data_IF_595242503107
#
_entry.id   IF_595242503107
#
_cell.length_a   1.000
_cell.length_b   1.000
_cell.length_c   1.000
_cell.angle_alpha   90.00
_cell.angle_beta   90.00
_cell.angle_gamma   90.00
#
_symmetry.space_group_name_H-M   'P 1'
#
loop_
_entity.id
_entity.type
_entity.pdbx_description
1 polymer ?
#
# COMPACT_ATOMS: atom_id res chain seq x y z
N UNK A 1 -17.06 -13.22 -11.40
CA UNK A 1 -15.22 -12.25 -11.02
C UNK A 1 -15.63 -11.03 -11.01
N UNK A 2 -15.27 -10.08 -10.06
CA UNK A 2 -15.42 -8.48 -9.56
C UNK A 2 -13.97 -7.86 -9.69
N UNK A 3 -13.79 -7.19 -10.23
CA UNK A 3 -12.75 -6.08 -9.80
C UNK A 3 -12.24 -6.02 -8.31
N UNK A 4 -10.94 -6.47 -7.52
CA UNK A 4 -11.90 -5.78 -6.04
C UNK A 4 -10.60 -4.55 -6.37
N UNK A 5 -11.18 -3.21 -5.53
CA UNK A 5 -11.03 -1.94 -4.65
C UNK A 5 -10.56 -2.01 -3.69
N UNK A 6 -9.48 -1.46 -3.30
CA UNK A 6 -8.73 -1.54 -1.76
C UNK A 6 -8.78 -0.14 -1.05
N UNK A 7 -9.14 0.28 0.03
CA UNK A 7 -9.07 1.30 0.67
C UNK A 7 -7.27 1.56 1.08
N UNK A 8 -7.17 2.57 0.35
CA UNK A 8 -6.03 3.25 0.69
C UNK A 8 -5.47 3.48 2.38
N UNK A 9 -4.21 3.79 2.44
CA UNK A 9 -3.57 3.97 3.54
C UNK A 9 -3.11 5.07 3.62
N UNK A 10 -2.96 6.10 4.10
CA UNK A 10 -2.49 7.72 4.31
C UNK A 10 -1.07 7.55 5.27
N UNK A 11 0.02 8.06 5.06
CA UNK A 11 0.97 7.66 5.42
C UNK A 11 1.62 9.67 6.18
N UNK A 12 1.99 10.21 7.23
CA UNK A 12 2.39 11.41 7.05
C UNK A 12 3.56 11.47 7.39
N UNK A 13 4.52 12.14 6.64
CA UNK A 13 5.87 12.77 5.90
C UNK A 13 5.87 13.59 6.56
N UNK A 14 7.36 14.62 7.07
CA UNK A 14 7.57 16.00 7.12
C UNK A 14 7.33 16.34 5.82
N UNK A 15 7.80 15.89 4.72
CA UNK A 15 8.12 16.49 3.21
C UNK A 15 7.04 15.96 3.12
N UNK A 16 5.47 15.69 3.00
CA UNK A 16 4.15 15.58 3.07
C UNK A 16 3.68 17.24 2.25
N UNK A 17 2.41 16.63 1.50
CA UNK A 17 1.82 17.72 1.49
C UNK A 17 0.10 17.31 1.78
N UNK A 18 -0.54 18.35 1.00
CA UNK A 18 -2.43 18.24 0.65
C UNK A 18 -2.52 17.64 -0.65
N UNK A 19 -1.66 17.44 -1.71
CA UNK A 19 -1.56 17.28 -3.43
C UNK A 19 -2.70 15.87 -2.97
N UNK A 20 -2.97 14.84 -2.45
CA UNK A 20 -3.47 13.94 -2.50
C UNK A 20 -5.37 14.07 -1.77
N UNK A 21 -5.33 14.90 -1.01
CA UNK A 21 -6.58 15.89 -1.12
C UNK A 21 -7.02 16.39 -2.35
N UNK A 22 -6.06 16.62 -2.75
CA UNK A 22 -6.55 18.11 -3.49
C UNK A 22 -6.92 17.55 -5.00
N UNK A 23 -6.16 16.32 -5.73
CA UNK A 23 -5.88 16.06 -6.54
C UNK A 23 -6.85 15.02 -6.83
N UNK A 24 -6.79 14.26 -5.82
CA UNK A 24 -7.46 12.58 -5.84
C UNK A 24 -8.97 12.77 -4.50
N UNK A 25 -9.01 13.55 -4.34
CA UNK A 25 -10.48 14.09 -3.04
C UNK A 25 -10.02 13.11 -2.38
N UNK A 26 -9.07 12.29 -1.81
CA UNK A 26 -8.97 11.65 -0.65
C UNK A 26 -9.17 12.38 0.92
N UNK A 27 -9.57 11.64 1.26
CA UNK A 27 -9.80 11.99 3.04
C UNK A 27 -7.93 11.84 3.45
N UNK A 28 -7.79 12.47 4.08
CA UNK A 28 -6.38 12.62 4.79
C UNK A 28 -6.23 13.27 5.88
N UNK A 29 -5.88 12.89 7.21
CA UNK A 29 -5.61 13.24 8.60
C UNK A 29 -4.63 14.28 8.67
N UNK A 30 -3.47 14.44 7.98
CA UNK A 30 -3.19 15.58 8.39
C UNK A 30 -1.90 16.50 6.98
N UNK A 31 -2.12 17.74 7.11
CA UNK A 31 -1.65 18.40 5.91
C UNK A 31 -0.18 17.77 5.32
N UNK A 32 0.45 16.89 6.13
CA UNK A 32 1.57 16.41 5.98
C UNK A 32 1.76 15.24 5.15
N UNK A 33 0.29 14.38 4.98
CA UNK A 33 0.32 13.24 3.98
C UNK A 33 0.85 13.18 3.18
N UNK A 34 2.07 12.31 3.08
CA UNK A 34 3.36 12.07 2.02
C UNK A 34 3.43 10.78 0.85
N UNK A 35 2.43 9.97 1.71
CA UNK A 35 2.31 8.61 1.09
C UNK A 35 0.86 7.90 1.46
N UNK A 36 0.19 7.57 0.29
CA UNK A 36 -1.00 6.85 -0.59
C UNK A 36 -0.50 5.68 -0.81
N UNK A 37 -0.71 4.58 0.54
CA UNK A 37 -0.38 3.40 -0.02
C UNK A 37 -1.62 2.69 -0.29
N UNK A 38 -1.70 2.30 -1.78
CA UNK A 38 -3.11 2.45 -2.90
C UNK A 38 -3.43 1.10 -3.01
N UNK A 39 -2.34 -0.10 -2.84
CA UNK A 39 -2.30 -1.30 -2.57
C UNK A 39 -1.20 -1.60 -2.37
N UNK A 40 -1.67 -2.41 -1.03
CA UNK A 40 -0.14 -3.05 0.06
C UNK A 40 -0.84 -4.52 0.56
N UNK A 41 0.15 -5.20 1.11
CA UNK A 41 0.43 -6.26 1.77
C UNK A 41 0.90 -6.11 3.13
N UNK A 42 1.55 -4.68 3.11
CA UNK A 42 2.82 -4.63 4.13
C UNK A 42 1.66 -4.82 5.51
N UNK A 43 3.31 -5.91 6.32
CA UNK A 43 2.93 -5.70 7.49
C UNK A 43 2.04 -4.56 8.57
N UNK A 44 2.84 -3.18 8.02
CA UNK A 44 2.48 -1.63 8.83
C UNK A 44 1.56 -0.91 7.69
N UNK A 45 1.12 -1.54 6.60
CA UNK A 45 -0.32 -0.80 6.31
C UNK A 45 -0.38 -1.99 5.28
N UNK A 46 -1.64 -2.55 5.81
CA UNK A 46 -2.32 -3.46 4.87
C UNK A 46 -3.82 -3.08 4.28
N UNK A 47 -3.72 -3.24 3.20
CA UNK A 47 -4.86 -2.71 2.76
C UNK A 47 -6.43 -3.57 2.89
N UNK A 48 -7.51 -3.19 3.08
CA UNK A 48 -9.02 -3.77 3.17
C UNK A 48 -9.86 -3.59 1.46
N UNK A 49 -10.01 -4.89 1.57
CA UNK A 49 -10.95 -5.03 0.17
C UNK A 49 -11.98 -4.10 0.43
N UNK A 50 -12.39 -3.11 -0.21
CA UNK A 50 -13.69 -2.17 -0.25
C UNK A 50 -15.33 -2.87 -0.61
N UNK A 51 -14.69 -3.66 -1.42
CA UNK A 51 -15.95 -4.03 -2.10
C UNK A 51 -16.78 -5.63 -2.32
N UNK A 52 -17.35 -6.11 -2.70
CA UNK A 52 -17.81 -7.28 -3.23
C UNK A 52 -17.84 -8.61 -1.84
N UNK A 53 -17.68 -9.73 -1.91
CA UNK A 53 -17.79 -10.82 -1.30
C UNK A 53 -16.58 -10.65 -0.15
N UNK A 54 -15.22 -10.05 -0.39
CA UNK A 54 -14.30 -10.13 0.19
C UNK A 54 -14.13 -8.71 1.14
N UNK A 55 -15.41 -7.79 0.83
CA UNK A 55 -14.84 -6.77 1.82
C UNK A 55 -14.61 -7.01 3.14
N UNK A 56 -13.92 -6.15 3.40
CA UNK A 56 -13.33 -5.86 5.09
C UNK A 56 -11.97 -6.62 5.53
N UNK A 57 -11.95 -7.80 4.03
CA UNK A 57 -10.77 -8.97 4.45
C UNK A 57 -9.28 -7.34 4.46
N UNK A 58 -8.49 -8.11 4.37
CA UNK A 58 -7.27 -7.79 4.01
C UNK A 58 -6.38 -8.45 2.73
N UNK A 59 -6.20 -7.89 2.35
CA UNK A 59 -4.97 -8.15 1.26
C UNK A 59 -4.60 -9.50 1.53
N UNK A 60 -3.03 -9.20 2.62
CA UNK A 60 -2.65 -10.54 2.78
C UNK A 60 -3.46 -11.63 3.02
N UNK A 61 -4.52 -11.68 3.94
CA UNK A 61 -5.45 -12.52 3.83
C UNK A 61 -6.02 -13.58 2.93
N UNK A 62 -6.58 -12.89 1.96
CA UNK A 62 -6.34 -13.45 0.35
C UNK A 62 -5.15 -13.30 -0.46
N UNK A 63 -4.38 -12.55 -0.25
CA UNK A 63 -2.74 -13.50 -0.77
C UNK A 63 -3.06 -15.06 -0.31
N UNK A 64 -3.42 -15.45 1.01
CA UNK A 64 -2.77 -16.51 1.88
C UNK A 64 -3.65 -17.72 1.87
N UNK A 65 -5.02 -17.45 1.57
CA UNK A 65 -6.64 -18.16 1.48
C UNK A 65 -6.94 -18.18 0.53
N UNK A 66 -6.76 -17.11 -0.80
CA UNK A 66 -7.54 -17.36 -1.75
C UNK A 66 -6.37 -17.11 -3.28
N UNK A 67 -5.34 -17.79 -2.85
CA UNK A 67 -4.25 -17.61 -3.93
C UNK A 67 -4.33 -17.77 -5.29
N UNK A 68 -5.76 -18.53 -6.06
CA UNK A 68 -6.25 -18.50 -7.15
C UNK A 68 -6.67 -17.19 -7.52
N UNK A 69 -6.97 -16.10 -6.54
CA UNK A 69 -7.57 -14.45 -7.31
C UNK A 69 -5.70 -14.38 -7.95
N UNK A 70 -4.56 -14.62 -7.77
CA UNK A 70 -3.37 -14.13 -7.79
C UNK A 70 -2.94 -14.63 -8.79
N UNK A 71 -3.64 -15.83 -9.73
CA UNK A 71 -3.24 -16.61 -11.39
C UNK A 71 -1.64 -17.88 -10.16
N UNK A 72 -2.33 -18.16 -9.03
CA UNK A 72 -1.49 -19.22 -8.34
C UNK A 72 0.01 -18.40 -8.40
N UNK A 73 0.27 -17.68 -8.31
CA UNK A 73 1.34 -17.04 -7.91
C UNK A 73 2.67 -17.63 -7.31
N UNK A 74 3.47 -18.18 -6.61
CA UNK A 74 3.95 -18.69 -6.07
C UNK A 74 4.71 -17.30 -4.73
N UNK A 75 5.24 -18.23 -3.80
CA UNK A 75 5.88 -17.10 -2.83
C UNK A 75 4.81 -16.87 -1.70
N UNK A 76 5.44 -16.41 -0.37
CA UNK A 76 5.03 -16.41 0.59
C UNK A 76 4.34 -15.16 1.16
N UNK A 77 4.30 -14.08 0.45
CA UNK A 77 3.65 -12.54 1.19
C UNK A 77 3.39 -12.04 -0.34
N UNK A 78 2.67 -10.96 -0.57
CA UNK A 78 2.32 -10.23 -1.75
C UNK A 78 3.65 -9.39 -2.21
N UNK A 79 3.77 -9.69 -3.50
CA UNK A 79 5.37 -9.14 -4.09
C UNK A 79 5.39 -8.00 -3.72
N UNK A 80 4.39 -7.02 -4.05
CA UNK A 80 4.66 -5.74 -4.58
C UNK A 80 4.05 -4.83 -3.68
N UNK A 81 4.44 -3.64 -3.69
CA UNK A 81 3.64 -2.54 -2.73
C UNK A 81 3.46 -1.12 -3.93
N UNK A 82 2.16 -0.67 -4.53
CA UNK A 82 2.41 0.27 -5.18
C UNK A 82 1.80 1.42 -3.88
N UNK A 83 2.32 2.92 -4.50
CA UNK A 83 1.95 4.32 -3.70
C UNK A 83 2.11 5.33 -4.85
N UNK A 84 1.82 6.14 -4.27
CA UNK A 84 1.35 7.79 -4.71
C UNK A 84 1.68 8.30 -3.41
N UNK A 85 2.93 9.53 -3.91
CA UNK A 85 3.34 9.84 -3.13
C UNK A 85 3.34 11.76 -3.48
N UNK A 86 3.11 12.48 -2.65
CA UNK A 86 2.99 13.61 -2.08
C UNK A 86 4.11 14.18 -2.16
N UNK A 87 5.14 14.31 -2.74
CA UNK A 87 6.88 15.18 -2.63
C UNK A 87 6.57 16.41 -2.58
N UNK A 88 6.10 17.16 -1.63
CA UNK A 88 6.04 18.39 -1.48
C UNK A 88 7.38 19.11 -1.16
N UNK A 89 8.27 18.63 -0.36
CA UNK A 89 10.00 18.84 -0.13
C UNK A 89 10.88 17.91 -0.53
N UNK A 90 11.94 17.87 -0.21
CA UNK A 90 13.08 17.01 -0.48
C UNK A 90 13.04 16.12 0.36
N UNK A 91 13.02 14.79 -0.39
CA UNK A 91 12.91 13.39 0.40
C UNK A 91 14.26 13.32 0.36
N UNK A 92 14.75 12.58 1.57
CA UNK A 92 16.00 11.52 2.53
C UNK A 92 16.56 10.96 1.06
N UNK A 93 18.10 11.08 1.26
CA UNK A 93 18.76 10.13 -0.25
C UNK A 93 18.55 8.49 0.87
N UNK A 94 17.91 7.73 0.19
CA UNK A 94 17.53 6.27 0.08
C UNK A 94 18.36 5.02 -0.75
N UNK A 95 18.85 3.83 0.01
CA UNK A 95 19.53 3.13 -0.74
C UNK A 95 18.94 1.50 -0.03
N UNK A 96 18.00 1.15 -1.08
CA UNK A 96 17.08 -0.05 -0.62
C UNK A 96 18.03 -1.22 -1.31
N UNK A 97 18.25 -2.03 0.04
CA UNK A 97 18.93 -3.22 -0.11
C UNK A 97 17.96 -4.45 -0.96
N UNK A 98 18.99 -5.37 -1.24
CA UNK A 98 18.45 -6.27 -2.23
C UNK A 98 18.24 -7.29 -1.15
N UNK A 99 17.48 -8.79 -1.64
CA UNK A 99 16.81 -9.70 -0.96
C UNK A 99 17.23 -10.39 0.16
N UNK A 100 18.63 -10.75 -0.48
CA UNK A 100 20.02 -11.37 0.66
C UNK A 100 20.16 -10.19 1.81
N UNK A 101 20.69 -8.88 1.59
CA UNK A 101 20.91 -8.28 2.63
C UNK A 101 19.81 -7.69 3.14
N UNK A 102 18.95 -8.09 2.97
CA UNK A 102 17.30 -7.84 4.07
C UNK A 102 16.99 -8.82 4.84
N UNK A 103 17.34 -9.83 4.39
CA UNK A 103 17.01 -11.03 5.23
C UNK A 103 18.17 -11.37 6.12
N UNK A 104 19.04 -10.42 6.34
CA UNK A 104 20.36 -10.83 7.48
C UNK A 104 19.98 -9.90 8.66
N UNK A 105 18.66 -9.18 8.74
CA UNK A 105 18.38 -7.91 9.14
C UNK A 105 17.04 -8.55 9.63
#
# INVERSE_FOLDING_TARGET
>A
MEPLFLKPIFMDRIWGGTALKDKFNYEIDSPTTGECWAISSHKNGDCLIENGKYKGKKLSELWNKNRELFGNTPGDKFPLLTKILDANDNLSVQVHPNDEYAKKK
#
